data_IF_505789048749
#
_entry.id   IF_505789048749
#
_cell.length_a   1.000
_cell.length_b   1.000
_cell.length_c   1.000
_cell.angle_alpha   90.00
_cell.angle_beta   90.00
_cell.angle_gamma   90.00
#
_symmetry.space_group_name_H-M   'P 1'
#
loop_
_entity.id
_entity.type
_entity.pdbx_description
1 polymer ?
#
# COMPACT_ATOMS: atom_id res chain seq x y z
N UNK A 1 13.84 -4.99 8.14
CA UNK A 1 12.99 -3.66 7.56
C UNK A 1 13.81 -3.29 6.60
N UNK A 2 13.02 -2.54 5.67
CA UNK A 2 13.73 -2.59 4.75
C UNK A 2 13.73 -0.82 3.71
N UNK A 3 12.38 -0.60 4.34
CA UNK A 3 11.90 1.01 3.34
C UNK A 3 13.23 1.97 4.31
N UNK A 4 13.78 2.88 3.75
CA UNK A 4 14.69 4.06 4.26
C UNK A 4 13.82 5.25 4.87
N UNK A 5 13.99 5.49 6.25
CA UNK A 5 13.39 6.58 6.79
C UNK A 5 14.15 8.43 5.85
N UNK A 6 13.10 8.85 6.30
CA UNK A 6 13.12 10.26 5.47
C UNK A 6 12.66 10.74 4.19
N UNK A 7 12.65 9.14 3.15
CA UNK A 7 12.36 9.68 2.13
C UNK A 7 10.89 9.55 1.46
N UNK A 8 9.94 8.86 2.04
CA UNK A 8 8.27 8.87 1.62
C UNK A 8 7.70 10.30 2.15
N UNK A 9 7.33 10.68 1.47
CA UNK A 9 6.19 12.02 1.13
C UNK A 9 4.88 11.66 1.99
N UNK A 10 4.32 10.83 1.41
CA UNK A 10 2.85 9.98 1.85
C UNK A 10 2.80 9.06 1.83
N UNK A 11 2.40 8.35 2.58
CA UNK A 11 1.85 6.64 3.17
C UNK A 11 0.66 6.69 3.00
N UNK A 12 -0.42 5.47 2.62
CA UNK A 12 -2.04 5.21 2.40
C UNK A 12 -1.56 3.92 2.87
N UNK A 13 -3.28 3.94 3.95
CA UNK A 13 -3.51 2.88 4.23
C UNK A 13 -4.61 2.34 4.67
N UNK A 14 -5.59 1.86 4.79
CA UNK A 14 -6.84 1.28 4.92
C UNK A 14 -7.13 1.54 6.16
N UNK A 15 -6.64 0.73 6.91
CA UNK A 15 -6.97 0.70 8.67
C UNK A 15 -6.21 1.77 9.68
N UNK A 16 -5.95 2.01 10.62
CA UNK A 16 -5.43 3.50 11.12
C UNK A 16 -3.57 2.28 12.00
N UNK A 17 -3.15 3.41 12.10
CA UNK A 17 -1.94 3.03 12.94
C UNK A 17 -2.52 2.84 14.20
N UNK A 18 -2.37 1.66 14.78
CA UNK A 18 -2.53 1.61 16.47
C UNK A 18 -1.83 3.19 17.42
N UNK A 19 -2.72 3.17 18.32
CA UNK A 19 -2.36 4.74 18.59
C UNK A 19 -2.57 5.82 18.30
N UNK A 20 -2.50 5.94 17.24
CA UNK A 20 -2.31 7.06 16.25
C UNK A 20 -3.91 8.30 16.95
N UNK A 21 -4.98 7.83 17.76
CA UNK A 21 -5.21 8.37 18.34
C UNK A 21 -5.33 9.33 19.55
N UNK A 22 -4.27 9.14 20.20
CA UNK A 22 -3.56 9.69 21.28
C UNK A 22 -2.58 11.19 20.75
N UNK A 23 -2.41 10.94 19.51
CA UNK A 23 -2.02 12.29 18.51
C UNK A 23 -3.08 13.13 18.19
N UNK A 24 -3.94 13.22 18.32
CA UNK A 24 -5.67 14.26 18.22
C UNK A 24 -6.52 13.95 19.02
N UNK A 25 -7.80 14.40 18.48
CA UNK A 25 -8.92 14.63 19.74
C UNK A 25 -9.50 13.52 19.99
N UNK A 26 -9.50 13.25 20.83
CA UNK A 26 -9.67 11.24 21.30
C UNK A 26 -11.28 11.60 22.08
N UNK A 27 -10.74 13.03 22.49
CA UNK A 27 -12.55 13.26 23.69
C UNK A 27 -14.03 13.57 21.83
N UNK A 28 -13.33 14.07 21.22
CA UNK A 28 -14.00 14.46 20.12
C UNK A 28 -14.82 13.10 19.30
N UNK A 29 -13.68 12.42 19.36
CA UNK A 29 -14.00 11.20 18.69
C UNK A 29 -14.84 10.35 19.32
N UNK A 30 -14.49 10.48 20.92
CA UNK A 30 -15.43 9.44 21.59
C UNK A 30 -16.52 9.72 21.94
N UNK A 31 -17.02 11.19 21.86
CA UNK A 31 -18.23 11.90 21.67
C UNK A 31 -19.06 11.26 20.32
N UNK A 32 -18.38 11.33 19.39
CA UNK A 32 -19.13 10.70 18.15
C UNK A 32 -18.87 8.86 18.11
N UNK A 33 -18.11 8.16 18.78
CA UNK A 33 -17.91 6.74 18.44
C UNK A 33 -17.44 6.28 20.01
N UNK A 34 -18.61 6.44 21.34
CA UNK A 34 -17.84 6.20 21.84
C UNK A 34 -17.32 4.29 22.34
N UNK A 35 -17.76 3.76 21.53
CA UNK A 35 -17.93 2.22 21.63
C UNK A 35 -16.12 1.77 21.09
N UNK A 36 -15.35 2.72 20.60
CA UNK A 36 -13.86 2.98 20.77
C UNK A 36 -13.35 3.08 22.13
N UNK A 37 -14.07 3.43 22.75
CA UNK A 37 -13.42 3.84 24.29
C UNK A 37 -12.48 2.51 24.57
N UNK A 38 -13.16 0.78 24.78
CA UNK A 38 -12.56 -0.22 25.17
C UNK A 38 -11.35 -0.48 24.02
N UNK A 39 -11.32 -0.32 22.99
CA UNK A 39 -10.25 -0.85 22.06
C UNK A 39 -9.46 0.32 22.08
N UNK A 40 -9.66 1.66 22.19
CA UNK A 40 -8.53 2.72 22.60
C UNK A 40 -7.78 2.78 24.04
N UNK A 41 -8.34 2.22 25.11
CA UNK A 41 -7.41 2.01 26.50
C UNK A 41 -6.80 0.75 26.31
N UNK A 42 -7.79 -0.22 25.86
CA UNK A 42 -6.72 -1.40 25.60
C UNK A 42 -5.69 -1.68 25.07
N UNK A 43 -5.78 -0.42 24.06
CA UNK A 43 -4.59 -0.52 22.90
C UNK A 43 -4.64 -1.30 21.95
N UNK A 44 -5.92 -1.88 21.02
CA UNK A 44 -5.87 -2.70 20.29
C UNK A 44 -6.99 -1.64 19.17
N UNK A 45 -7.17 -0.07 19.43
CA UNK A 45 -7.95 0.22 18.12
C UNK A 45 -6.48 0.51 17.29
N UNK A 46 -6.75 -0.36 15.51
CA UNK A 46 -6.31 -0.13 14.45
C UNK A 46 -5.07 -0.93 14.58
N UNK A 47 -4.14 -0.86 13.73
CA UNK A 47 -2.98 -2.07 12.94
C UNK A 47 -1.75 -1.82 14.10
N UNK A 48 -1.14 -2.72 14.56
CA UNK A 48 -0.16 -2.92 14.92
C UNK A 48 1.04 -2.78 14.19
N UNK A 49 1.44 -3.42 13.23
CA UNK A 49 1.89 -3.48 12.01
C UNK A 49 2.41 -1.78 11.55
N UNK A 50 1.33 -1.18 10.90
CA UNK A 50 1.34 0.07 10.73
C UNK A 50 1.41 1.07 11.16
N UNK A 51 1.75 0.98 13.01
CA UNK A 51 1.82 1.70 13.84
C UNK A 51 3.59 1.44 13.75
N UNK A 52 4.29 -0.02 13.44
CA UNK A 52 5.65 0.28 13.42
C UNK A 52 5.97 0.65 12.33
N UNK A 53 5.51 0.68 10.99
CA UNK A 53 5.55 1.18 9.92
C UNK A 53 5.69 3.18 10.04
N UNK A 54 4.53 3.30 10.87
CA UNK A 54 4.64 4.78 11.04
C UNK A 54 5.56 5.52 11.43
N UNK A 55 5.98 4.52 12.82
CA UNK A 55 7.31 5.25 13.78
C UNK A 55 8.54 5.18 12.67
N UNK A 56 8.52 4.34 12.24
CA UNK A 56 9.77 3.58 11.20
C UNK A 56 10.02 4.93 9.93
N UNK A 57 9.13 4.97 9.46
CA UNK A 57 9.16 5.50 7.68
C UNK A 57 8.93 7.36 8.41
N UNK A 58 7.99 7.72 8.84
CA UNK A 58 7.77 8.80 9.40
C UNK A 58 7.46 9.71 8.32
N UNK A 59 6.55 9.56 7.61
CA UNK A 59 6.18 10.02 6.42
C UNK A 59 5.48 11.26 6.72
N UNK A 60 5.78 12.92 5.66
CA UNK A 60 4.97 13.60 6.11
C UNK A 60 3.47 13.65 6.23
N UNK A 61 2.95 12.99 5.61
CA UNK A 61 1.61 12.29 5.55
C UNK A 61 1.22 10.90 5.52
N UNK A 62 0.05 10.75 6.08
CA UNK A 62 -0.53 9.38 6.49
C UNK A 62 -1.99 9.72 6.25
N UNK A 63 -2.44 8.87 5.10
CA UNK A 63 -3.97 8.72 5.35
C UNK A 63 -4.51 7.37 5.16
N UNK A 64 -5.42 7.41 6.15
CA UNK A 64 -6.13 6.38 6.32
C UNK A 64 -7.55 6.10 6.39
N UNK A 65 -8.38 4.93 5.98
CA UNK A 65 -10.24 5.02 6.05
C UNK A 65 -10.68 3.97 7.40
N UNK A 66 -11.12 2.99 6.49
CA UNK A 66 -11.99 2.14 7.51
C UNK A 66 -13.23 2.71 8.94
N UNK A 67 -12.91 3.00 9.68
CA UNK A 67 -13.30 3.49 10.85
C UNK A 67 -14.43 4.47 10.80
N UNK A 68 -14.97 4.75 9.78
CA UNK A 68 -15.69 5.53 9.30
C UNK A 68 -16.04 6.90 10.03
N UNK A 69 -14.80 7.60 10.01
CA UNK A 69 -15.41 8.81 11.25
C UNK A 69 -13.67 9.52 10.28
N UNK A 70 -14.16 10.86 10.30
CA UNK A 70 -12.97 11.47 9.99
C UNK A 70 -12.41 12.29 11.05
N UNK A 71 -11.39 12.35 11.22
CA UNK A 71 -10.18 12.50 12.46
C UNK A 71 -8.72 12.57 11.41
N UNK A 72 -7.80 13.78 12.47
CA UNK A 72 -7.15 14.23 12.00
C UNK A 72 -5.93 14.30 13.44
N UNK A 73 -4.65 13.88 13.69
CA UNK A 73 -3.70 13.82 14.24
C UNK A 73 -2.79 14.15 13.80
N UNK A 74 -1.66 14.59 14.70
CA UNK A 74 0.01 15.04 14.38
C UNK A 74 0.65 14.58 15.16
N UNK A 75 1.15 13.28 14.72
CA UNK A 75 2.30 12.52 15.04
C UNK A 75 2.96 13.37 15.25
N UNK A 76 4.41 13.39 16.52
CA UNK A 76 5.23 13.58 16.97
C UNK A 76 6.48 12.52 17.30
N UNK A 77 7.35 12.59 15.88
CA UNK A 77 8.11 11.70 16.40
C UNK A 77 9.38 11.77 17.20
N UNK A 78 10.35 10.42 17.48
CA UNK A 78 11.54 10.99 18.61
C UNK A 78 12.32 11.81 18.45
N UNK A 79 12.59 12.11 17.19
CA UNK A 79 13.36 13.02 16.33
C UNK A 79 12.63 14.32 15.93
N UNK A 80 11.85 14.70 16.66
CA UNK A 80 10.79 16.02 16.48
C UNK A 80 10.82 15.90 14.68
N UNK A 81 10.14 15.03 13.93
CA UNK A 81 9.75 15.18 12.69
C UNK A 81 8.11 14.75 12.89
N UNK A 82 7.05 15.34 12.06
CA UNK A 82 6.06 15.17 12.04
C UNK A 82 5.13 14.77 11.55
N UNK A 83 4.51 13.82 11.38
CA UNK A 83 3.72 13.09 10.67
C UNK A 83 1.85 13.59 10.55
N UNK A 84 1.51 14.34 9.78
CA UNK A 84 0.06 14.46 9.34
C UNK A 84 -0.81 13.54 9.15
N UNK A 85 -1.48 12.96 10.14
CA UNK A 85 -2.55 12.41 9.88
C UNK A 85 -3.79 12.31 9.59
N UNK A 86 -4.68 12.04 8.40
CA UNK A 86 -6.17 12.14 8.08
C UNK A 86 -6.11 10.82 7.86
N UNK A 87 -7.33 10.45 8.94
CA UNK A 87 -8.54 9.59 8.11
C UNK A 87 -10.10 10.39 8.00
N UNK A 88 -10.41 9.70 6.72
CA UNK A 88 -11.81 9.81 6.25
C UNK A 88 -12.57 9.50 6.29
N UNK A 89 -14.26 9.37 6.68
CA UNK A 89 -15.62 8.99 6.72
C UNK A 89 -15.76 8.11 5.11
N UNK A 90 -16.79 7.61 5.11
CA UNK A 90 -17.41 6.54 4.02
C UNK A 90 -17.99 7.43 3.52
N UNK A 91 -17.78 7.47 2.13
CA UNK A 91 -18.88 7.85 0.94
C UNK A 91 -20.48 7.70 1.09
N UNK A 92 -21.16 8.09 1.78
CA UNK A 92 -22.56 8.13 2.29
C UNK A 92 -22.62 9.91 2.57
N UNK A 93 -24.11 9.93 1.95
CA UNK A 93 -24.71 11.61 2.63
C UNK A 93 -24.36 11.92 3.72
N UNK A 94 -24.16 13.57 3.88
CA UNK A 94 -23.23 13.95 4.89
C UNK A 94 -22.11 13.54 5.63
N UNK A 95 -21.47 13.09 5.05
CA UNK A 95 -20.62 12.21 5.79
C UNK A 95 -18.80 13.10 5.32
N UNK A 96 -17.98 13.48 5.85
CA UNK A 96 -16.67 13.91 5.44
C UNK A 96 -16.11 13.08 5.17
N UNK A 97 -16.64 12.31 3.43
CA UNK A 97 -15.52 12.08 2.88
C UNK A 97 -14.63 11.89 1.91
N UNK A 98 -14.61 13.45 2.14
CA UNK A 98 -13.47 13.59 0.66
C UNK A 98 -12.66 15.02 1.04
N UNK A 99 -11.53 15.36 1.09
CA UNK A 99 -10.82 16.05 1.34
C UNK A 99 -9.92 16.56 0.52
N UNK A 100 -9.71 17.75 -0.17
CA UNK A 100 -8.57 17.84 -1.38
C UNK A 100 -6.70 18.76 -0.42
N UNK A 101 -6.54 18.76 -0.33
CA UNK A 101 -4.98 18.82 0.00
C UNK A 101 -4.10 19.28 -0.72
N UNK A 102 -3.50 20.49 -1.41
CA UNK A 102 -2.53 20.95 -2.12
C UNK A 102 -1.12 20.53 -1.00
N UNK A 103 -0.21 19.55 -2.04
CA UNK A 103 0.86 18.97 -1.32
C UNK A 103 2.19 19.69 -2.28
N UNK A 104 3.28 20.77 -1.79
CA UNK A 104 4.05 21.02 -2.29
C UNK A 104 5.15 20.49 -2.99
N UNK A 105 5.90 20.06 -4.37
CA UNK A 105 6.79 19.81 -5.08
C UNK A 105 8.12 19.62 -3.66
N UNK A 106 8.50 18.51 -3.76
CA UNK A 106 9.76 18.35 -2.99
C UNK A 106 11.11 18.82 -4.01
N UNK A 107 10.83 19.38 -5.29
CA UNK A 107 12.04 19.77 -5.85
C UNK A 107 11.15 21.02 -6.51
N UNK A 108 11.93 22.34 -6.86
CA UNK A 108 11.57 23.07 -7.36
C UNK A 108 11.31 23.59 -8.94
N UNK A 109 12.00 22.76 -9.57
CA UNK A 109 11.79 22.05 -10.79
C UNK A 109 11.04 21.15 -11.15
N UNK A 110 9.93 21.27 -11.51
CA UNK A 110 8.92 19.89 -12.01
C UNK A 110 9.83 19.31 -12.88
N UNK A 111 9.13 18.01 -12.25
CA UNK A 111 9.77 16.52 -13.38
C UNK A 111 9.26 16.53 -14.51
N UNK A 112 10.73 16.81 -15.49
CA UNK A 112 10.20 16.77 -17.04
C UNK A 112 8.65 16.39 -18.16
N UNK A 113 8.17 15.39 -16.92
CA UNK A 113 7.06 14.45 -17.43
C UNK A 113 6.07 14.69 -16.36
N UNK A 114 5.95 14.69 -15.32
CA UNK A 114 4.86 14.60 -13.91
C UNK A 114 3.93 13.67 -14.05
N UNK A 115 4.74 12.34 -14.38
CA UNK A 115 4.49 10.67 -14.91
C UNK A 115 4.55 10.58 -13.44
N UNK A 116 3.54 9.38 -13.89
CA UNK A 116 3.61 8.32 -12.48
C UNK A 116 4.90 7.40 -12.81
N UNK A 117 6.06 7.08 -12.08
CA UNK A 117 7.21 6.38 -11.93
C UNK A 117 6.67 5.00 -10.92
N UNK A 118 8.02 4.38 -11.58
CA UNK A 118 8.41 3.01 -10.65
C UNK A 118 9.15 2.97 -9.81
N UNK A 119 9.02 3.31 -8.36
CA UNK A 119 10.32 3.10 -7.57
C UNK A 119 11.31 2.37 -7.44
N UNK A 120 12.75 2.54 -7.94
CA UNK A 120 13.85 1.88 -8.07
C UNK A 120 14.06 0.77 -6.72
N UNK A 121 13.90 1.84 -5.33
CA UNK A 121 14.14 1.18 -4.18
C UNK A 121 13.02 0.10 -3.80
N UNK A 122 11.59 0.07 -4.28
CA UNK A 122 10.53 -0.67 -4.10
C UNK A 122 11.22 -1.70 -4.82
N UNK A 123 11.32 -2.09 -6.45
CA UNK A 123 11.55 -2.70 -7.32
C UNK A 123 12.89 -3.70 -6.88
N UNK A 124 14.10 -3.11 -6.41
CA UNK A 124 14.66 -3.94 -5.58
C UNK A 124 14.30 -4.75 -4.56
N UNK A 125 13.23 -4.37 -3.80
CA UNK A 125 12.89 -5.26 -2.46
C UNK A 125 11.71 -6.31 -3.08
N UNK A 126 10.94 -6.15 -3.90
CA UNK A 126 10.24 -6.98 -4.80
C UNK A 126 11.16 -7.87 -5.36
N UNK A 127 11.96 -7.79 -6.32
CA UNK A 127 13.03 -8.69 -6.79
C UNK A 127 13.92 -9.71 -5.32
N UNK A 128 14.47 -9.04 -4.49
CA UNK A 128 14.96 -9.77 -3.69
C UNK A 128 14.15 -10.82 -2.65
N UNK A 129 13.27 -10.08 -2.34
CA UNK A 129 11.53 -10.69 -1.68
C UNK A 129 10.86 -11.69 -2.71
N UNK A 130 11.23 -11.85 -3.87
CA UNK A 130 10.27 -12.70 -4.82
C UNK A 130 10.06 -14.08 -3.83
N UNK A 131 11.41 -14.96 -3.43
CA UNK A 131 11.51 -16.24 -3.13
C UNK A 131 10.80 -16.28 -1.72
N UNK A 132 10.10 -15.57 -1.50
CA UNK A 132 9.24 -15.46 0.23
C UNK A 132 7.81 -15.53 -0.40
N UNK A 133 7.89 -15.21 -1.68
CA UNK A 133 6.04 -15.30 -2.13
C UNK A 133 5.86 -16.59 -1.95
N UNK A 134 4.29 -17.00 -1.13
CA UNK A 134 4.32 -18.27 -1.02
C UNK A 134 2.49 -17.85 -1.31
N UNK A 135 1.93 -19.00 -1.84
CA UNK A 135 0.27 -18.83 -2.25
C UNK A 135 -0.39 -19.67 -2.05
N UNK A 136 0.25 -20.83 -1.09
CA UNK A 136 -0.36 -21.84 -0.11
C UNK A 136 -1.16 -21.07 1.16
N UNK A 137 -2.31 -22.16 1.35
CA UNK A 137 -2.98 -22.24 2.10
C UNK A 137 -2.79 -22.45 3.61
N UNK A 138 -1.02 -22.41 3.66
CA UNK A 138 -0.70 -23.40 5.12
C UNK A 138 0.12 -21.93 5.72
N UNK A 139 0.42 -21.97 7.50
CA UNK A 139 1.04 -21.44 7.66
C UNK A 139 2.40 -21.55 7.46
N UNK A 140 2.93 -20.01 7.36
CA UNK A 140 4.36 -20.22 6.54
C UNK A 140 5.05 -19.09 7.87
N UNK A 141 6.47 -19.26 8.39
CA UNK A 141 7.38 -18.34 8.76
C UNK A 141 8.04 -17.25 8.47
N UNK A 142 7.46 -16.04 8.43
CA UNK A 142 7.89 -14.93 8.10
C UNK A 142 9.70 -14.82 8.59
N UNK A 143 10.46 -14.28 7.74
CA UNK A 143 11.62 -13.93 8.13
C UNK A 143 12.18 -13.09 9.30
N UNK A 144 12.48 -13.74 10.43
CA UNK A 144 12.91 -12.93 11.35
C UNK A 144 13.93 -11.53 11.18
N UNK A 145 13.35 -10.45 12.11
CA UNK A 145 14.74 -9.17 11.95
C UNK A 145 15.92 -9.38 11.99
N UNK A 146 16.87 -10.57 12.60
CA UNK A 146 17.64 -10.46 12.58
C UNK A 146 18.11 -11.02 11.54
N UNK A 147 17.72 -11.63 10.01
CA UNK A 147 17.91 -12.07 8.83
C UNK A 147 18.65 -10.43 7.62
N UNK A 148 18.17 -8.99 8.47
CA UNK A 148 18.11 -7.85 7.61
C UNK A 148 18.89 -7.81 6.12
N UNK A 149 18.24 -9.21 5.41
CA UNK A 149 18.83 -9.61 4.12
C UNK A 149 18.36 -8.99 2.70
N UNK A 150 17.06 -7.82 2.94
CA UNK A 150 16.17 -7.37 2.45
C UNK A 150 16.32 -6.14 1.83
N UNK A 151 17.44 -5.26 2.87
CA UNK A 151 17.71 -4.18 2.10
C UNK A 151 18.29 -3.89 1.02
N UNK A 152 17.83 -3.38 -0.19
CA UNK A 152 18.79 -2.58 -1.03
C UNK A 152 20.17 -2.32 -0.87
N UNK A 153 20.80 -3.01 -1.51
CA UNK A 153 22.41 -2.60 -1.76
C UNK A 153 22.76 -1.89 -3.46
N UNK A 154 23.83 -1.67 -2.96
CA UNK A 154 24.46 -0.56 -4.63
C UNK A 154 24.01 -1.70 -5.47
N UNK A 155 24.64 -3.00 -5.71
CA UNK A 155 24.74 -3.86 -6.71
C UNK A 155 22.81 -3.99 -7.17
N UNK A 156 21.95 -4.26 -6.31
CA UNK A 156 20.64 -4.38 -6.21
C UNK A 156 20.27 -3.10 -7.23
N UNK A 157 20.72 -2.22 -6.98
CA UNK A 157 20.26 -0.20 -7.68
C UNK A 157 21.08 -1.00 -9.13
N UNK A 158 22.37 -1.05 -9.29
CA UNK A 158 22.87 -0.73 -10.68
C UNK A 158 22.07 -2.33 -11.41
N UNK A 159 21.59 -3.34 -10.77
CA UNK A 159 20.70 -4.28 -11.68
C UNK A 159 19.31 -3.66 -12.36
N UNK A 160 18.65 -3.24 -11.20
CA UNK A 160 17.22 -2.82 -11.25
C UNK A 160 17.44 -1.41 -12.57
N UNK A 161 18.43 -0.58 -12.45
CA UNK A 161 18.97 0.45 -13.52
C UNK A 161 19.33 0.16 -15.16
N UNK A 162 20.18 -0.99 -14.98
CA UNK A 162 20.10 -1.98 -16.28
C UNK A 162 18.94 -2.32 -16.96
N UNK A 163 18.13 -3.29 -15.59
CA UNK A 163 16.68 -4.07 -16.53
C UNK A 163 16.04 -3.10 -17.08
N UNK A 164 15.67 -1.71 -16.12
CA UNK A 164 14.75 -0.91 -16.64
C UNK A 164 15.01 0.16 -17.92
N UNK A 165 16.71 -0.20 -18.16
CA UNK A 165 17.67 1.10 -19.37
C UNK A 165 17.45 2.53 -18.50
N UNK A 166 17.13 2.57 -17.11
CA UNK A 166 17.04 3.98 -16.51
C UNK A 166 16.22 4.44 -16.50
N UNK A 167 14.86 3.76 -16.99
CA UNK A 167 13.33 4.29 -17.28
C UNK A 167 12.50 3.87 -16.40
N UNK A 168 11.80 4.43 -15.66
CA UNK A 168 11.33 4.51 -14.97
C UNK A 168 9.68 4.55 -14.95
N UNK A 169 9.32 4.96 -16.10
CA UNK A 169 7.76 5.83 -16.42
C UNK A 169 7.43 4.66 -16.75
N UNK A 170 6.12 4.86 -15.78
CA UNK A 170 5.08 3.66 -16.24
C UNK A 170 4.09 3.90 -17.81
N UNK A 171 4.40 2.91 -18.47
CA UNK A 171 3.98 2.92 -19.77
C UNK A 171 2.15 3.37 -19.70
N UNK A 172 1.70 4.60 -20.96
CA UNK A 172 0.49 4.75 -21.21
C UNK A 172 -0.08 3.20 -21.88
N UNK A 173 0.17 2.54 -22.16
CA UNK A 173 0.19 1.00 -22.66
C UNK A 173 -1.59 0.01 -21.93
N UNK A 174 -2.13 1.15 -21.16
CA UNK A 174 -2.96 0.13 -20.14
C UNK A 174 -3.79 -0.32 -21.08
N UNK A 175 -4.45 -1.51 -20.48
CA UNK A 175 -5.11 -2.50 -20.83
C UNK A 175 -6.59 -2.83 -20.23
N UNK A 176 -7.43 -2.76 -20.32
CA UNK A 176 -9.07 -2.10 -19.60
C UNK A 176 -9.07 -4.20 -18.89
N UNK A 177 -8.79 -4.41 -17.81
CA UNK A 177 -9.19 -5.56 -17.27
C UNK A 177 -10.24 -5.71 -16.86
N UNK A 178 -11.97 -5.03 -17.03
CA UNK A 178 -13.17 -4.70 -16.47
C UNK A 178 -13.62 -4.12 -17.73
N UNK A 179 -15.02 -4.58 -17.25
CA UNK A 179 -15.93 -3.80 -18.47
C UNK A 179 -15.93 -2.38 -18.19
N UNK A 180 -16.40 -1.60 -18.96
CA UNK A 180 -16.26 -0.35 -18.84
C UNK A 180 -17.92 0.45 -18.33
N UNK A 181 -18.03 0.51 -17.33
CA UNK A 181 -19.15 1.45 -16.39
C UNK A 181 -19.79 2.04 -17.41
N UNK A 182 -21.23 1.67 -17.72
CA UNK A 182 -22.15 2.56 -18.58
C UNK A 182 -23.46 3.27 -17.34
N UNK A 183 -23.34 4.31 -17.29
CA UNK A 183 -24.33 5.42 -16.32
C UNK A 183 -25.86 4.88 -16.80
N UNK A 184 -26.72 4.23 -15.87
CA UNK A 184 -28.00 3.67 -16.25
C UNK A 184 -28.10 2.29 -16.48
N UNK A 185 -26.55 1.58 -16.70
CA UNK A 185 -26.80 -0.10 -16.68
C UNK A 185 -26.62 -0.21 -15.43
N UNK A 186 -27.61 -1.23 -14.95
CA UNK A 186 -27.99 -1.78 -13.30
C UNK A 186 -26.67 -2.40 -12.93
N UNK A 187 -26.89 -2.94 -11.67
CA UNK A 187 -25.66 -4.07 -11.07
C UNK A 187 -25.24 -4.93 -12.28
N UNK A 188 -23.97 -4.53 -12.86
CA UNK A 188 -23.66 -5.93 -14.25
C UNK A 188 -23.01 -7.18 -13.06
N UNK A 189 -23.56 -8.20 -13.04
CA UNK A 189 -23.00 -8.89 -12.43
C UNK A 189 -21.45 -9.37 -12.47
N UNK A 190 -20.52 -9.50 -11.59
CA UNK A 190 -19.44 -9.15 -11.35
C UNK A 190 -18.89 -10.52 -11.78
N UNK A 191 -18.57 -10.89 -12.90
CA UNK A 191 -17.88 -11.90 -12.98
C UNK A 191 -16.55 -12.60 -12.37
N UNK A 192 -17.09 -13.42 -11.51
CA UNK A 192 -16.01 -13.97 -11.03
C UNK A 192 -14.63 -14.37 -11.08
N UNK A 193 -15.59 -15.45 -12.53
CA UNK A 193 -14.26 -15.96 -13.71
C UNK A 193 -13.00 -14.59 -14.43
N UNK A 194 -13.67 -14.02 -14.42
CA UNK A 194 -13.11 -12.78 -15.13
C UNK A 194 -12.14 -12.16 -13.75
N UNK A 195 -12.60 -11.89 -12.77
CA UNK A 195 -11.66 -11.41 -11.51
C UNK A 195 -10.47 -12.53 -11.50
N UNK A 196 -10.58 -13.68 -11.79
CA UNK A 196 -9.70 -14.75 -11.74
C UNK A 196 -8.08 -14.55 -12.74
N UNK A 197 -8.63 -13.87 -14.10
CA UNK A 197 -7.60 -13.55 -15.00
C UNK A 197 -6.78 -12.52 -14.57
N UNK A 198 -4.90 -13.02 -15.28
CA UNK A 198 -4.54 -12.10 -14.89
C UNK A 198 -4.55 -10.39 -15.41
N UNK A 199 -3.36 -9.80 -14.81
CA UNK A 199 -3.76 -8.28 -15.01
C UNK A 199 -2.72 -8.37 -15.93
N UNK A 200 -2.50 -7.58 -17.37
CA UNK A 200 -1.57 -7.63 -17.89
C UNK A 200 -0.77 -6.46 -17.36
N UNK A 201 -1.29 -5.68 -16.81
CA UNK A 201 -0.29 -4.64 -16.44
C UNK A 201 1.26 -5.41 -15.10
N UNK A 202 0.50 -6.49 -14.23
CA UNK A 202 0.91 -6.77 -13.27
C UNK A 202 1.81 -7.74 -14.25
N UNK A 203 1.40 -8.48 -14.98
CA UNK A 203 2.72 -9.47 -16.04
C UNK A 203 3.29 -8.86 -16.50
N UNK A 204 3.01 -7.63 -17.17
CA UNK A 204 4.19 -7.05 -17.38
C UNK A 204 5.50 -6.68 -16.91
N UNK A 205 5.38 -5.86 -15.46
CA UNK A 205 5.68 -5.81 -14.40
C UNK A 205 6.35 -7.00 -13.70
N UNK A 206 5.74 -7.95 -13.35
CA UNK A 206 6.65 -9.10 -13.28
C UNK A 206 7.90 -9.76 -14.22
N UNK A 207 7.41 -9.88 -15.66
CA UNK A 207 8.48 -10.19 -16.13
C UNK A 207 8.95 -9.60 -17.08
N UNK A 208 9.33 -8.02 -16.84
CA UNK A 208 10.64 -6.87 -16.71
C UNK A 208 11.27 -6.88 -15.54
N UNK A 209 10.70 -7.26 -14.60
CA UNK A 209 11.76 -7.43 -12.77
C UNK A 209 12.25 -9.39 -12.76
N UNK A 210 11.86 -10.04 -13.86
CA UNK A 210 11.84 -11.58 -13.74
C UNK A 210 11.62 -11.95 -12.18
N UNK A 211 10.33 -11.68 -11.83
CA UNK A 211 9.79 -11.80 -10.31
C UNK A 211 8.54 -12.97 -10.87
N UNK A 212 8.16 -13.63 -9.84
CA UNK A 212 6.76 -14.37 -9.94
C UNK A 212 5.61 -13.76 -9.91
N UNK A 213 4.60 -13.78 -10.92
CA UNK A 213 3.59 -13.52 -11.03
C UNK A 213 2.49 -14.52 -9.94
N UNK A 214 1.91 -14.47 -8.47
CA UNK A 214 1.35 -14.78 -7.36
C UNK A 214 0.06 -15.09 -8.26
N UNK A 215 -0.60 -14.83 -9.13
CA UNK A 215 -2.14 -14.95 -9.83
C UNK A 215 -1.70 -15.95 -10.75
N UNK A 216 -0.53 -15.87 -11.29
CA UNK A 216 -0.15 -17.40 -12.32
C UNK A 216 0.09 -18.22 -11.49
N UNK A 217 1.08 -18.04 -10.67
CA UNK A 217 1.60 -19.74 -9.70
C UNK A 217 -0.36 -20.16 -8.88
N UNK A 218 -0.72 -18.97 -8.79
CA UNK A 218 -1.94 -19.83 -8.32
C UNK A 218 -3.36 -20.36 -9.24
N UNK A 219 -2.89 -19.94 -10.66
CA UNK A 219 -3.82 -20.60 -11.91
C UNK A 219 -3.02 -21.96 -12.12
N UNK A 220 -1.62 -22.10 -12.58
CA UNK A 220 -1.37 -23.42 -13.26
C UNK A 220 -1.43 -24.28 -12.02
N UNK A 221 -1.34 -24.08 -10.67
CA UNK A 221 -1.46 -25.41 -9.77
C UNK A 221 -3.12 -25.62 -9.68
N UNK A 222 -3.97 -25.01 -9.69
CA UNK A 222 -5.31 -25.66 -10.11
C UNK A 222 -5.36 -26.52 -10.98
N UNK A 223 -4.83 -26.12 -12.37
CA UNK A 223 -4.51 -26.71 -13.21
C UNK A 223 -3.94 -27.87 -13.53
N UNK A 224 -2.99 -28.29 -12.08
CA UNK A 224 -2.08 -29.13 -12.18
C UNK A 224 -3.18 -30.12 -11.54
N UNK A 225 -4.09 -29.56 -10.24
CA UNK A 225 -4.96 -30.38 -9.17
C UNK A 225 -5.68 -31.08 -10.04
N UNK A 226 -6.50 -30.40 -11.58
CA UNK A 226 -7.63 -30.99 -12.32
C UNK A 226 -7.38 -32.06 -13.34
N UNK A 227 -5.75 -31.99 -13.28
CA UNK A 227 -5.31 -33.03 -14.04
C UNK A 227 -4.77 -34.25 -13.55
N UNK A 228 -4.86 -34.19 -12.01
CA UNK A 228 -4.47 -35.64 -11.44
C UNK A 228 -5.62 -36.06 -10.25
N UNK A 229 -7.21 -35.95 -10.51
CA UNK A 229 -8.19 -36.03 -10.08
C UNK A 229 -8.66 -37.03 -10.86
#
# INVERSE_FOLDING_TARGET
KQLQQGKIDIMISHDWPRGVVWYGDTQRLLQRKQYFQQDIYSNQLGSEPLEEVLLQVQPKYWFSAHLHVKFAALVEHTNGNLTHFLALDKCLPGRDFLQVLDVEPTSPSPSPTNRLCLDPEWLCILSKTDHLLHVQRTNTFLPSASQNSFIPQEDDYKKIHDDFSNTFEIPEVFEPTGPIYKPGSGNIPVDVEQLRKNNPQTELLCLMLGIRNPIDVILNRKIQLDQTN
#
